data_IF_637626111015
#
_entry.id   IF_637626111015
#
_cell.length_a   1.000
_cell.length_b   1.000
_cell.length_c   1.000
_cell.angle_alpha   90.00
_cell.angle_beta   90.00
_cell.angle_gamma   90.00
#
_symmetry.space_group_name_H-M   'P 1'
#
loop_
_entity.id
_entity.type
_entity.pdbx_description
1 polymer ?
#
# COMPACT_ATOMS: atom_id res chain seq x y z
N UNK A 1 12.45 -7.37 21.72
CA UNK A 1 11.55 -8.04 20.04
C UNK A 1 11.40 -9.05 20.91
N UNK A 2 10.50 -9.65 19.41
CA UNK A 2 9.65 -10.27 19.61
C UNK A 2 10.13 -11.47 18.28
N UNK A 3 10.73 -13.02 18.67
CA UNK A 3 11.12 -13.53 17.59
C UNK A 3 10.07 -14.11 17.01
N UNK A 4 9.94 -13.96 15.54
CA UNK A 4 8.66 -14.36 14.45
C UNK A 4 9.33 -15.74 13.91
N UNK A 5 8.67 -16.91 13.87
CA UNK A 5 8.86 -18.12 13.51
C UNK A 5 8.66 -18.17 12.08
N UNK A 6 8.80 -18.70 11.15
CA UNK A 6 8.24 -18.74 9.61
C UNK A 6 8.09 -20.40 9.33
N UNK A 7 7.21 -21.20 8.77
CA UNK A 7 7.12 -22.70 8.51
C UNK A 7 8.00 -22.59 7.26
N UNK A 8 8.65 -21.96 6.36
CA UNK A 8 8.93 -22.01 5.14
C UNK A 8 9.52 -20.63 4.48
N UNK A 9 10.36 -20.42 3.65
CA UNK A 9 10.14 -19.26 2.39
C UNK A 9 9.44 -18.96 1.99
N UNK A 10 7.95 -19.78 1.76
CA UNK A 10 6.85 -19.17 0.97
C UNK A 10 6.07 -18.25 2.02
N UNK A 11 5.83 -19.01 3.45
CA UNK A 11 5.10 -18.12 4.47
C UNK A 11 5.78 -16.61 4.88
N UNK A 12 7.36 -17.14 4.78
CA UNK A 12 8.43 -15.66 5.04
C UNK A 12 7.80 -14.59 4.02
N UNK A 13 8.22 -14.78 3.21
CA UNK A 13 8.14 -13.82 1.76
C UNK A 13 6.39 -13.67 2.02
N UNK A 14 5.54 -14.06 1.91
CA UNK A 14 4.46 -13.63 2.20
C UNK A 14 3.80 -12.27 3.26
N UNK A 15 4.74 -12.70 4.47
CA UNK A 15 4.59 -11.98 5.45
C UNK A 15 5.36 -10.86 5.44
N UNK A 16 6.38 -10.78 4.63
CA UNK A 16 7.16 -9.65 4.29
C UNK A 16 6.55 -8.86 3.47
N UNK A 17 5.66 -9.01 2.27
CA UNK A 17 4.72 -8.71 1.20
C UNK A 17 3.60 -8.12 2.07
N UNK A 18 3.19 -8.29 2.78
CA UNK A 18 1.98 -8.00 4.12
C UNK A 18 2.46 -7.11 4.13
N UNK A 19 3.76 -7.06 5.46
CA UNK A 19 4.40 -6.29 6.32
C UNK A 19 4.94 -4.31 5.65
N UNK A 20 5.69 -4.53 4.42
CA UNK A 20 5.86 -3.39 3.64
C UNK A 20 4.73 -2.70 3.29
N UNK A 21 3.61 -3.36 2.29
CA UNK A 21 2.29 -2.82 2.16
C UNK A 21 1.60 -2.47 2.68
N UNK A 22 1.62 -2.94 4.79
CA UNK A 22 1.36 -1.82 5.46
C UNK A 22 2.11 -0.34 6.40
N UNK A 23 3.47 -0.95 6.43
CA UNK A 23 4.15 0.31 6.31
C UNK A 23 4.35 1.34 4.97
N UNK A 24 4.06 0.91 4.01
CA UNK A 24 4.15 1.88 2.50
C UNK A 24 2.76 2.65 2.97
N UNK A 25 1.42 2.10 2.78
CA UNK A 25 0.38 2.77 3.55
C UNK A 25 0.08 3.75 5.06
N UNK A 26 1.10 2.94 6.33
CA UNK A 26 1.17 4.33 7.12
C UNK A 26 1.94 5.05 6.63
N UNK A 27 3.13 5.16 5.95
CA UNK A 27 4.12 6.76 5.23
C UNK A 27 3.27 7.06 4.67
N UNK A 28 1.84 7.09 3.55
CA UNK A 28 1.08 8.00 3.14
C UNK A 28 0.05 8.91 3.80
N UNK A 29 -0.38 8.41 5.25
CA UNK A 29 -1.57 9.17 6.53
C UNK A 29 -1.07 10.34 6.33
N UNK A 30 0.54 10.65 6.65
CA UNK A 30 0.56 11.69 6.61
C UNK A 30 0.05 12.73 5.36
N UNK A 31 0.15 12.79 4.53
CA UNK A 31 -0.54 12.92 3.01
C UNK A 31 -1.66 13.53 3.50
N UNK A 32 -2.58 12.21 3.77
CA UNK A 32 -3.99 11.98 3.75
C UNK A 32 -4.47 12.97 4.54
N UNK A 33 -4.06 12.72 5.41
CA UNK A 33 -3.79 13.80 6.98
C UNK A 33 -3.94 15.60 6.85
N UNK A 34 -2.90 15.67 5.65
CA UNK A 34 -2.50 17.20 5.48
C UNK A 34 -3.76 17.27 4.43
N UNK A 35 -4.53 16.75 3.91
CA UNK A 35 -5.39 16.67 2.64
C UNK A 35 -4.48 17.03 1.14
N UNK A 36 -3.27 16.16 1.25
CA UNK A 36 -2.52 16.30 -0.17
C UNK A 36 -2.90 15.06 -0.75
N UNK A 37 -2.59 14.65 -1.76
CA UNK A 37 -2.61 13.26 -2.96
C UNK A 37 -1.68 12.45 -2.34
N UNK A 38 -1.56 11.28 -1.79
CA UNK A 38 -0.57 10.50 -1.45
C UNK A 38 -0.05 9.54 -2.85
N UNK A 39 0.13 10.39 -4.49
CA UNK A 39 0.38 9.23 -5.35
C UNK A 39 1.71 8.85 -5.12
N UNK A 40 2.49 9.09 -4.23
CA UNK A 40 4.00 8.23 -4.89
C UNK A 40 3.58 6.99 -3.89
N UNK A 41 2.28 6.81 -2.73
CA UNK A 41 2.27 5.48 -1.81
C UNK A 41 1.06 4.75 -2.73
N UNK A 42 0.31 5.15 -3.53
CA UNK A 42 -0.38 4.40 -4.64
C UNK A 42 0.76 3.89 -5.45
N UNK A 43 1.53 4.76 -6.49
CA UNK A 43 2.46 3.87 -6.84
C UNK A 43 3.46 2.62 -6.46
N UNK A 44 4.01 3.02 -5.08
CA UNK A 44 4.64 2.23 -4.52
C UNK A 44 3.82 0.67 -4.23
N UNK A 45 2.60 1.06 -4.07
CA UNK A 45 1.64 -0.30 -3.06
C UNK A 45 1.43 -1.30 -4.67
N UNK A 46 1.32 -0.05 -5.80
CA UNK A 46 0.81 -0.61 -7.31
C UNK A 46 1.92 -1.74 -7.54
N UNK A 47 3.04 -1.27 -7.72
CA UNK A 47 4.31 -1.71 -7.93
C UNK A 47 4.62 -3.52 -7.15
N UNK A 48 3.98 -3.08 -5.89
CA UNK A 48 4.06 -4.63 -5.06
C UNK A 48 3.61 -5.03 -5.40
N UNK A 49 2.12 -4.81 -5.56
CA UNK A 49 1.13 -5.91 -5.89
C UNK A 49 1.50 -6.82 -7.26
N UNK A 50 2.00 -5.92 -8.26
CA UNK A 50 2.36 -6.71 -9.75
C UNK A 50 3.19 -7.56 -9.37
N UNK A 51 4.87 -7.35 -8.44
CA UNK A 51 5.58 -8.19 -8.03
C UNK A 51 5.21 -8.91 -6.72
N UNK A 52 3.76 -9.09 -6.22
CA UNK A 52 3.85 -10.51 -5.91
C UNK A 52 2.99 -11.32 -6.55
N UNK A 53 1.84 -10.45 -7.70
CA UNK A 53 1.32 -11.69 -8.44
C UNK A 53 2.32 -12.41 -9.44
N UNK A 54 3.26 -11.64 -10.15
CA UNK A 54 4.19 -12.10 -10.72
C UNK A 54 5.16 -13.59 -10.49
N UNK A 55 5.44 -13.02 -8.89
CA UNK A 55 6.15 -14.37 -7.79
C UNK A 55 4.78 -15.14 -7.60
N UNK A 56 3.84 -15.35 -7.74
CA UNK A 56 2.57 -16.23 -6.99
C UNK A 56 2.72 -15.74 -5.28
N UNK A 57 2.52 -14.47 -5.19
CA UNK A 57 2.14 -14.60 -3.35
C UNK A 57 0.61 -13.92 -3.85
N UNK A 58 0.47 -13.72 -2.86
CA UNK A 58 -1.17 -13.17 -2.20
C UNK A 58 -0.94 -11.66 -2.12
N UNK A 59 -1.63 -11.03 -2.71
CA UNK A 59 -1.48 -9.89 -3.09
C UNK A 59 -2.74 -9.24 -2.76
N UNK A 60 -3.40 -9.80 -2.15
CA UNK A 60 -5.07 -9.31 -1.64
C UNK A 60 -5.15 -8.11 -0.76
N UNK A 61 -4.05 -8.28 0.18
CA UNK A 61 -3.53 -7.31 1.05
C UNK A 61 -3.04 -5.79 0.60
N UNK A 62 -2.19 -5.93 -0.43
CA UNK A 62 -1.51 -4.55 -0.84
C UNK A 62 -3.06 -4.01 -2.30
N UNK A 63 -3.59 -5.16 -2.40
CA UNK A 63 -4.52 -4.45 -3.40
C UNK A 63 -6.07 -3.39 -2.11
N UNK A 64 -6.19 -4.03 -1.02
CA UNK A 64 -7.02 -3.38 0.04
C UNK A 64 -6.12 -2.29 0.56
N UNK A 65 -4.93 -1.28 0.15
CA UNK A 65 -4.24 -0.62 0.51
C UNK A 65 -3.93 0.45 -0.49
N UNK A 66 -4.43 -0.26 -2.01
CA UNK A 66 -3.76 -0.10 -2.92
C UNK A 66 -4.97 1.10 -3.21
N UNK A 67 -6.95 0.21 -3.46
CA UNK A 67 -7.95 0.76 -3.36
C UNK A 67 -8.14 1.75 -2.89
N UNK A 68 -7.59 1.91 -1.45
CA UNK A 68 -7.87 2.68 -0.20
C UNK A 68 -7.20 4.38 -1.37
N UNK A 69 -5.74 4.46 -1.36
CA UNK A 69 -5.11 5.05 -1.76
C UNK A 69 -5.57 5.86 -3.47
N UNK A 70 -6.30 5.06 -4.19
CA UNK A 70 -6.71 5.34 -5.21
C UNK A 70 -7.59 6.09 -5.12
N UNK A 71 -8.73 5.52 -4.49
CA UNK A 71 -10.38 6.37 -3.48
C UNK A 71 -9.71 7.64 -2.87
N UNK A 72 -8.79 7.97 -1.73
CA UNK A 72 -8.48 9.31 -1.52
C UNK A 72 -7.63 9.80 -2.39
N UNK A 73 -6.77 9.33 -2.88
CA UNK A 73 -6.22 10.47 -4.18
C UNK A 73 -6.81 10.93 -5.24
N UNK A 74 -7.88 10.30 -5.76
CA UNK A 74 -9.44 10.68 -6.30
C UNK A 74 -10.16 12.03 -5.59
N UNK A 75 -10.63 11.57 -4.42
CA UNK A 75 -11.27 12.67 -3.78
C UNK A 75 -10.36 13.90 -2.83
N UNK A 76 -9.58 13.53 -3.23
CA UNK A 76 -8.50 15.01 -2.41
C UNK A 76 -8.12 15.94 -3.49
N UNK A 77 -7.83 15.09 -4.99
CA UNK A 77 -7.64 16.03 -6.62
C UNK A 77 -8.93 16.73 -6.85
N UNK A 78 -10.27 16.19 -6.56
CA UNK A 78 -11.25 16.70 -7.13
C UNK A 78 -11.23 17.68 -6.17
N UNK A 79 -11.25 17.23 -4.96
CA UNK A 79 -11.73 19.01 -4.14
C UNK A 79 -10.42 20.21 -4.16
N UNK A 80 -9.41 19.65 -4.94
CA UNK A 80 -7.94 20.87 -4.95
C UNK A 80 -8.75 21.06 -6.71
N UNK A 81 -8.79 20.63 -7.19
CA UNK A 81 -9.22 20.83 -8.92
C UNK A 81 -10.41 21.99 -8.96
N UNK A 82 -11.53 21.60 -7.82
CA UNK A 82 -12.55 22.10 -7.27
C UNK A 82 -12.68 23.64 -6.73
N UNK A 83 -11.49 23.85 -5.94
CA UNK A 83 -11.07 24.98 -5.32
C UNK A 83 -10.66 26.46 -6.66
N UNK A 84 -10.75 25.94 -7.48
CA UNK A 84 -9.72 27.06 -8.51
C UNK A 84 -10.92 27.76 -9.27
#
# INVERSE_FOLDING_TARGET
>A
MRNVLFKDRQEFIQAAFDEVARIVSEHGNACVEACVPATPTERCLEQLAVVAADWSYDYTKIDVYLDTYKKWNSEISEYLEGEC
#
